data_IF_098197093770
#
_entry.id   IF_098197093770
#
_cell.length_a   1.000
_cell.length_b   1.000
_cell.length_c   1.000
_cell.angle_alpha   90.00
_cell.angle_beta   90.00
_cell.angle_gamma   90.00
#
_symmetry.space_group_name_H-M   'P 1'
#
loop_
_entity.id
_entity.type
_entity.pdbx_description
1 polymer ?
#
# COMPACT_ATOMS: atom_id res chain seq x y z
N UNK A 1 -89.99 12.30 36.98
CA UNK A 1 -89.32 12.35 35.55
C UNK A 1 -89.93 12.71 34.45
N UNK A 2 -89.33 13.89 33.89
CA UNK A 2 -87.16 13.86 34.13
C UNK A 2 -87.22 15.68 33.70
N UNK A 3 -85.71 15.66 34.53
CA UNK A 3 -85.10 17.17 34.65
C UNK A 3 -84.98 16.98 32.72
N UNK A 4 -85.29 18.04 31.89
CA UNK A 4 -84.74 18.70 30.82
C UNK A 4 -84.46 19.69 31.02
N UNK A 5 -83.23 19.83 31.94
CA UNK A 5 -82.44 20.85 31.74
C UNK A 5 -80.94 20.77 30.79
N UNK A 6 -81.82 21.13 29.54
CA UNK A 6 -80.36 21.58 28.27
C UNK A 6 -79.71 22.15 28.48
N UNK A 7 -78.37 21.65 29.61
CA UNK A 7 -76.84 22.91 29.38
C UNK A 7 -76.78 23.36 27.79
N UNK A 8 -77.56 24.87 28.15
CA UNK A 8 -77.21 25.65 27.11
C UNK A 8 -75.79 25.64 26.81
N UNK A 9 -75.30 25.66 25.27
CA UNK A 9 -73.87 25.88 25.38
C UNK A 9 -73.67 27.25 25.55
N UNK A 10 -72.27 27.40 26.80
CA UNK A 10 -71.84 28.82 27.27
C UNK A 10 -71.37 29.65 25.94
N UNK A 11 -72.41 30.12 24.70
CA UNK A 11 -71.97 31.46 24.17
C UNK A 11 -70.69 32.36 24.49
N UNK A 12 -69.38 31.77 24.38
CA UNK A 12 -68.42 32.71 24.77
C UNK A 12 -68.12 33.61 23.65
N UNK A 13 -68.52 34.94 24.20
CA UNK A 13 -68.10 36.11 23.01
C UNK A 13 -67.02 35.83 23.14
N UNK A 14 -66.53 36.47 21.28
CA UNK A 14 -65.33 35.97 20.11
C UNK A 14 -64.15 36.80 21.11
N UNK A 15 -64.17 37.89 21.84
CA UNK A 15 -63.17 38.52 22.42
C UNK A 15 -62.73 37.52 23.61
N UNK A 16 -63.35 36.87 24.67
CA UNK A 16 -63.34 36.35 25.74
C UNK A 16 -62.81 34.57 24.97
N UNK A 17 -63.23 34.01 23.72
CA UNK A 17 -62.28 33.16 23.20
C UNK A 17 -61.32 33.61 22.70
N UNK A 18 -60.69 34.57 22.06
CA UNK A 18 -59.84 34.43 21.89
C UNK A 18 -58.60 35.28 22.41
N UNK A 19 -59.32 35.78 24.10
CA UNK A 19 -58.29 35.87 24.99
C UNK A 19 -57.98 34.54 26.10
N UNK A 20 -58.66 33.21 25.71
CA UNK A 20 -58.22 32.40 26.07
C UNK A 20 -57.46 31.19 25.07
N UNK A 21 -56.93 31.88 23.86
CA UNK A 21 -56.68 31.05 22.76
C UNK A 21 -55.08 31.44 22.41
N UNK A 22 -55.08 33.04 22.22
CA UNK A 22 -54.10 33.54 21.99
C UNK A 22 -52.98 33.07 23.32
N UNK A 23 -53.11 32.74 24.85
CA UNK A 23 -51.83 32.29 25.66
C UNK A 23 -51.87 30.78 25.11
N UNK A 24 -52.35 30.13 24.82
CA UNK A 24 -52.38 29.03 24.63
C UNK A 24 -51.83 28.62 23.06
N UNK A 25 -51.70 29.61 22.52
CA UNK A 25 -51.24 29.38 20.87
C UNK A 25 -49.81 29.77 21.52
N UNK A 26 -49.41 30.78 22.00
CA UNK A 26 -48.03 31.49 22.28
C UNK A 26 -47.63 30.11 22.87
N UNK A 27 -48.05 29.47 24.10
CA UNK A 27 -47.23 28.71 24.98
C UNK A 27 -46.54 27.32 24.38
N UNK A 28 -48.02 26.86 23.19
CA UNK A 28 -47.41 25.77 22.37
C UNK A 28 -46.22 26.20 21.47
N UNK A 29 -46.09 27.29 21.14
CA UNK A 29 -44.86 28.57 19.94
C UNK A 29 -43.74 28.35 21.46
N UNK A 30 -43.67 28.40 21.94
CA UNK A 30 -42.54 28.61 23.28
C UNK A 30 -41.95 27.07 23.43
N UNK A 31 -43.36 26.63 23.74
CA UNK A 31 -42.77 25.19 24.16
C UNK A 31 -42.19 24.21 23.15
N UNK A 32 -42.47 24.55 21.74
CA UNK A 32 -42.03 24.13 20.19
C UNK A 32 -40.67 24.16 20.39
N UNK A 33 -40.73 25.88 20.43
CA UNK A 33 -38.87 26.48 20.16
C UNK A 33 -38.06 26.05 21.23
N UNK A 34 -38.12 25.98 22.50
CA UNK A 34 -37.85 25.27 23.60
C UNK A 34 -37.33 24.01 23.81
N UNK A 35 -38.29 22.96 22.74
CA UNK A 35 -38.17 21.39 22.34
C UNK A 35 -36.89 21.39 21.56
N UNK A 36 -37.04 22.29 20.18
CA UNK A 36 -36.10 22.78 19.40
C UNK A 36 -34.69 22.95 19.76
N UNK A 37 -34.72 23.65 20.96
CA UNK A 37 -33.53 24.31 20.58
C UNK A 37 -32.71 23.07 21.70
N UNK A 38 -33.56 22.51 22.76
CA UNK A 38 -33.03 21.26 24.03
C UNK A 38 -32.56 19.99 23.01
N UNK A 39 -33.28 20.06 21.79
CA UNK A 39 -32.51 18.89 20.72
C UNK A 39 -31.47 19.08 19.83
N UNK A 40 -30.79 20.66 19.83
CA UNK A 40 -30.43 21.44 18.97
C UNK A 40 -28.73 21.15 20.47
N UNK A 41 -29.03 21.34 21.34
CA UNK A 41 -28.53 21.16 22.65
C UNK A 41 -27.78 19.45 22.51
N UNK A 42 -28.82 18.83 22.70
CA UNK A 42 -28.43 17.48 22.79
C UNK A 42 -27.55 17.08 21.78
N UNK A 43 -28.12 17.25 20.39
CA UNK A 43 -27.17 17.00 18.99
C UNK A 43 -25.94 17.44 19.26
N UNK A 44 -25.41 19.00 19.89
CA UNK A 44 -24.26 19.49 20.37
C UNK A 44 -23.43 18.83 20.95
N UNK A 45 -23.83 18.56 22.06
CA UNK A 45 -23.40 17.64 23.27
C UNK A 45 -23.16 15.92 22.71
N UNK A 46 -23.90 15.73 22.17
CA UNK A 46 -23.66 13.97 21.68
C UNK A 46 -22.30 14.76 20.34
N UNK A 47 -22.53 15.24 19.55
CA UNK A 47 -21.62 15.08 18.17
C UNK A 47 -20.36 15.54 19.12
N UNK A 48 -19.86 16.86 20.36
CA UNK A 48 -18.52 16.46 20.86
C UNK A 48 -18.01 15.32 21.21
N UNK A 49 -19.48 14.79 22.53
CA UNK A 49 -19.12 13.10 22.59
C UNK A 49 -18.80 12.06 21.74
N UNK A 50 -19.03 11.90 20.69
CA UNK A 50 -18.89 11.39 19.23
C UNK A 50 -17.27 11.60 19.02
N UNK A 51 -16.94 12.99 18.76
CA UNK A 51 -15.83 13.39 18.58
C UNK A 51 -14.69 12.91 19.85
N UNK A 52 -15.13 13.24 20.94
CA UNK A 52 -14.17 12.67 21.39
C UNK A 52 -13.87 11.10 21.85
N UNK A 53 -14.84 10.40 22.11
CA UNK A 53 -15.01 9.02 21.41
C UNK A 53 -14.20 8.41 20.29
N UNK A 54 -14.15 9.03 18.88
CA UNK A 54 -13.80 8.41 17.82
C UNK A 54 -11.88 9.12 17.96
N UNK A 55 -11.48 10.31 18.83
CA UNK A 55 -10.06 10.38 19.03
C UNK A 55 -9.56 9.27 19.71
N UNK A 56 -10.40 8.83 21.40
CA UNK A 56 -10.09 7.92 21.97
C UNK A 56 -10.09 6.73 20.99
N UNK A 57 -10.80 6.10 20.54
CA UNK A 57 -11.24 4.99 19.63
C UNK A 57 -9.80 5.07 18.99
N UNK A 58 -9.12 6.06 18.25
CA UNK A 58 -7.90 6.44 17.34
C UNK A 58 -6.65 6.35 18.06
N UNK A 59 -6.90 7.29 19.15
CA UNK A 59 -5.01 6.53 20.03
C UNK A 59 -5.12 5.11 20.76
N UNK A 60 -6.28 5.00 20.71
CA UNK A 60 -5.93 3.43 21.49
C UNK A 60 -6.01 2.33 20.24
N UNK A 61 -6.68 2.56 19.28
CA UNK A 61 -6.44 1.91 18.08
C UNK A 61 -4.25 1.68 17.68
N UNK A 62 -3.78 3.32 17.88
CA UNK A 62 -2.33 3.20 17.34
C UNK A 62 -1.58 3.09 18.82
N UNK A 63 -2.14 2.76 20.16
CA UNK A 63 -1.27 2.39 20.97
C UNK A 63 -1.20 0.71 20.70
N UNK A 64 -2.48 -0.08 20.18
CA UNK A 64 -2.39 -1.25 19.93
C UNK A 64 -1.40 -1.92 19.03
N UNK A 65 -1.70 -0.64 17.76
CA UNK A 65 -0.69 -1.26 16.92
C UNK A 65 0.86 -0.94 16.77
N UNK A 66 1.04 -0.08 17.93
CA UNK A 66 2.62 0.32 18.29
C UNK A 66 2.96 -1.08 19.85
N UNK A 67 2.23 -1.66 19.85
CA UNK A 67 2.47 -2.10 21.23
C UNK A 67 3.33 -3.55 21.05
N UNK A 68 4.35 -4.05 21.91
CA UNK A 68 4.91 -4.76 21.17
C UNK A 68 4.51 -6.52 21.35
N UNK A 69 4.82 -7.37 20.36
CA UNK A 69 4.42 -8.30 19.75
C UNK A 69 4.94 -9.20 21.44
N UNK A 70 4.83 -10.56 21.65
CA UNK A 70 5.06 -11.20 22.71
C UNK A 70 6.09 -12.16 21.66
N UNK A 71 6.37 -12.27 20.93
CA UNK A 71 7.29 -12.81 19.89
C UNK A 71 8.44 -11.54 19.70
N UNK A 72 9.76 -11.74 19.76
CA UNK A 72 10.80 -10.70 18.86
C UNK A 72 10.98 -11.03 18.16
N UNK A 73 10.87 -12.16 17.44
CA UNK A 73 10.36 -12.33 15.52
C UNK A 73 9.52 -11.31 15.04
N UNK A 74 8.42 -11.09 15.63
CA UNK A 74 7.04 -10.40 15.07
C UNK A 74 7.69 -8.97 15.17
N UNK A 75 8.36 -8.62 15.98
CA UNK A 75 8.52 -7.11 16.45
C UNK A 75 9.13 -6.55 15.48
N UNK A 76 10.44 -7.48 15.44
CA UNK A 76 11.23 -7.02 13.89
C UNK A 76 10.86 -7.33 12.79
N UNK A 77 10.16 -8.40 12.49
CA UNK A 77 9.15 -8.51 11.12
C UNK A 77 7.95 -7.36 11.26
N UNK A 78 7.63 -6.73 12.28
CA UNK A 78 6.81 -5.58 11.74
C UNK A 78 7.48 -4.15 11.40
N UNK A 79 8.83 -4.05 11.79
CA UNK A 79 9.43 -3.07 11.81
C UNK A 79 10.26 -3.05 9.67
N UNK A 80 10.41 -4.27 9.64
CA UNK A 80 10.59 -4.59 8.48
C UNK A 80 9.82 -4.25 7.53
N UNK A 81 8.65 -5.02 7.58
CA UNK A 81 7.25 -4.70 6.75
C UNK A 81 6.67 -3.32 6.73
N UNK A 82 6.86 -2.90 7.42
CA UNK A 82 6.72 -1.02 7.49
C UNK A 82 8.05 -0.66 6.21
N UNK A 83 8.87 -1.33 6.77
CA UNK A 83 9.89 -0.60 5.76
C UNK A 83 9.90 -1.26 3.91
N UNK A 84 9.47 -1.75 3.86
CA UNK A 84 9.68 -2.91 2.52
C UNK A 84 8.22 -2.57 1.85
N UNK A 85 7.20 -2.77 2.64
CA UNK A 85 5.97 -2.65 2.01
C UNK A 85 5.44 -1.19 1.02
N UNK A 86 6.18 0.11 1.58
CA UNK A 86 5.60 0.83 0.75
C UNK A 86 6.53 0.81 -0.19
N UNK A 87 7.94 0.01 -0.51
CA UNK A 87 8.52 0.19 -1.82
C UNK A 87 8.20 -0.93 -2.83
N UNK A 88 7.57 -1.81 -1.98
CA UNK A 88 7.16 -3.39 -2.94
C UNK A 88 5.74 -2.59 -3.51
N UNK A 89 4.79 -2.02 -2.83
CA UNK A 89 3.48 -1.21 -3.44
C UNK A 89 3.81 -0.48 -4.55
N UNK A 90 4.69 0.70 -4.57
CA UNK A 90 4.99 1.43 -5.64
C UNK A 90 5.39 0.41 -6.80
N UNK A 91 6.31 -0.60 -6.80
CA UNK A 91 6.54 -1.13 -7.70
C UNK A 91 5.22 -1.84 -8.62
N UNK A 92 4.93 -2.69 -7.37
CA UNK A 92 3.51 -3.15 -8.00
C UNK A 92 2.79 -2.77 -8.62
N UNK A 93 2.54 -1.32 -8.03
CA UNK A 93 1.38 -0.74 -8.76
C UNK A 93 1.67 -0.21 -9.98
N UNK A 94 2.83 -0.25 -10.14
CA UNK A 94 3.46 0.36 -11.56
C UNK A 94 3.26 -0.36 -13.09
N UNK A 95 2.78 -1.90 -12.47
CA UNK A 95 2.41 -3.12 -13.51
C UNK A 95 0.83 -2.87 -13.51
N UNK A 96 0.99 -1.95 -14.33
CA UNK A 96 -0.86 -1.46 -14.95
C UNK A 96 -1.19 -2.19 -16.28
N UNK A 97 -0.43 -2.69 -17.06
CA UNK A 97 -0.73 -3.15 -18.22
C UNK A 97 -1.43 -4.71 -18.20
N UNK A 98 -0.61 -5.53 -17.79
CA UNK A 98 -1.27 -7.19 -17.71
C UNK A 98 -1.13 -7.39 -16.26
N UNK A 99 -2.61 -8.52 -15.99
CA UNK A 99 -2.42 -9.16 -14.84
C UNK A 99 -1.59 -10.29 -14.74
N UNK A 100 -0.76 -10.77 -15.84
CA UNK A 100 0.06 -12.00 -15.80
C UNK A 100 1.50 -11.44 -15.18
N UNK A 101 1.51 -9.97 -15.40
CA UNK A 101 2.96 -9.47 -15.02
C UNK A 101 2.88 -9.57 -14.03
N UNK A 102 2.09 -8.64 -13.15
CA UNK A 102 1.63 -8.48 -11.66
C UNK A 102 1.44 -9.95 -10.92
N UNK A 103 1.16 -11.18 -11.52
CA UNK A 103 1.20 -12.00 -11.00
C UNK A 103 2.51 -12.81 -11.24
N UNK A 104 3.47 -12.28 -12.05
CA UNK A 104 5.06 -12.95 -12.29
C UNK A 104 5.76 -12.38 -11.47
N UNK A 105 5.36 -11.10 -10.91
CA UNK A 105 6.07 -10.23 -10.14
C UNK A 105 6.28 -10.64 -8.59
N UNK A 106 4.94 -11.37 -8.19
CA UNK A 106 4.56 -11.86 -6.48
C UNK A 106 5.11 -13.22 -6.57
N UNK A 107 5.07 -13.83 -7.79
CA UNK A 107 5.73 -15.21 -7.68
C UNK A 107 7.10 -15.18 -7.90
N UNK A 108 8.19 -14.09 -8.36
CA UNK A 108 9.27 -14.07 -8.62
C UNK A 108 9.91 -13.38 -6.78
N UNK A 109 9.31 -12.68 -6.28
CA UNK A 109 9.48 -11.77 -4.84
C UNK A 109 9.37 -12.73 -3.71
N UNK A 110 8.20 -13.77 -3.81
CA UNK A 110 7.87 -14.55 -2.49
C UNK A 110 8.84 -16.00 -2.87
N UNK A 111 8.91 -16.09 -4.32
CA UNK A 111 10.30 -17.25 -4.51
C UNK A 111 11.71 -16.71 -3.90
N UNK A 112 12.20 -15.65 -4.58
CA UNK A 112 13.21 -15.09 -4.16
C UNK A 112 13.52 -15.37 -2.50
N UNK A 113 12.69 -14.21 -1.34
CA UNK A 113 12.22 -14.02 -0.23
C UNK A 113 12.87 -15.78 0.09
N UNK A 114 11.97 -16.52 -0.21
CA UNK A 114 12.19 -18.16 0.46
C UNK A 114 13.63 -18.36 0.08
N UNK A 115 14.30 -18.32 -1.01
CA UNK A 115 15.31 -18.62 -1.71
C UNK A 115 16.69 -18.24 -0.34
N UNK A 116 16.68 -16.68 -0.82
CA UNK A 116 17.77 -16.24 -0.15
C UNK A 116 17.26 -16.44 1.76
N UNK A 117 16.38 -16.66 1.92
CA UNK A 117 16.36 -16.79 3.43
C UNK A 117 16.97 -18.71 4.06
N UNK A 118 16.22 -19.32 3.06
CA UNK A 118 16.89 -20.83 3.15
C UNK A 118 18.80 -20.93 3.03
N UNK A 119 19.17 -20.31 1.67
CA UNK A 119 20.66 -20.11 1.33
C UNK A 119 21.07 -19.58 3.06
N UNK A 120 20.31 -18.83 3.59
CA UNK A 120 20.96 -17.61 4.59
C UNK A 120 21.23 -18.78 5.96
N UNK A 121 20.06 -19.93 6.07
CA UNK A 121 20.02 -20.80 7.02
C UNK A 121 21.10 -21.51 6.94
N UNK A 122 21.32 -22.37 5.25
CA UNK A 122 22.40 -23.38 4.85
C UNK A 122 23.52 -22.68 5.27
N UNK A 123 23.96 -21.72 5.08
CA UNK A 123 25.42 -20.92 5.31
C UNK A 123 25.52 -20.37 6.31
N UNK A 124 24.49 -20.66 7.69
CA UNK A 124 24.85 -20.01 9.11
C UNK A 124 25.49 -21.90 9.35
N UNK A 125 24.39 -22.89 9.24
CA UNK A 125 24.61 -24.30 9.68
C UNK A 125 25.88 -24.65 9.08
N UNK A 126 26.27 -24.07 7.81
CA UNK A 126 27.98 -24.78 7.66
C UNK A 126 29.06 -23.91 8.40
N UNK A 127 28.66 -22.25 8.52
CA UNK A 127 29.40 -21.48 9.06
C UNK A 127 29.72 -21.71 10.54
N UNK A 128 29.30 -22.90 11.21
CA UNK A 128 29.73 -23.45 12.47
C UNK A 128 30.85 -24.31 12.66
N UNK A 129 31.32 -24.37 12.03
CA UNK A 129 32.98 -24.51 11.68
C UNK A 129 33.86 -23.84 11.04
N UNK A 130 33.92 -22.78 10.89
CA UNK A 130 35.49 -21.79 10.09
C UNK A 130 35.13 -20.62 10.61
N UNK A 131 35.34 -20.67 12.22
CA UNK A 131 36.09 -19.51 13.08
C UNK A 131 36.90 -18.53 11.86
N UNK A 132 36.77 -18.00 10.93
CA UNK A 132 38.11 -17.28 10.43
C UNK A 132 37.93 -15.81 11.18
N UNK A 133 38.86 -15.38 12.04
CA UNK A 133 38.10 -13.93 12.03
C UNK A 133 38.67 -12.98 10.58
N UNK A 134 36.88 -12.30 10.77
CA UNK A 134 36.84 -11.01 9.41
C UNK A 134 37.84 -9.87 9.53
N UNK A 135 39.14 -9.94 8.43
CA UNK A 135 39.92 -8.88 8.12
C UNK A 135 38.85 -8.28 6.79
N UNK A 136 39.06 -7.02 7.57
CA UNK A 136 38.46 -5.93 6.50
C UNK A 136 39.39 -6.07 5.13
N UNK A 137 38.53 -5.79 4.31
CA UNK A 137 39.15 -5.56 2.78
C UNK A 137 39.45 -4.36 2.74
N UNK A 138 40.18 -4.24 3.45
CA UNK A 138 41.36 -2.35 3.02
C UNK A 138 41.73 -2.66 1.41
N UNK A 139 40.98 -1.91 0.92
CA UNK A 139 41.15 -1.07 -0.54
C UNK A 139 42.67 -0.77 -0.67
N UNK A 140 43.14 -1.81 -1.96
CA UNK A 140 44.67 -1.91 -2.09
C UNK A 140 44.85 -1.20 -3.26
N UNK A 141 45.32 0.10 -3.15
CA UNK A 141 45.66 1.21 -4.15
C UNK A 141 45.74 -0.01 -5.32
N UNK A 142 45.63 0.80 -7.00
CA UNK A 142 45.77 0.36 -8.01
C UNK A 142 47.14 1.74 -8.16
N UNK A 143 48.32 1.04 -8.26
CA UNK A 143 49.52 1.75 -9.04
C UNK A 143 50.52 1.00 -9.46
N UNK A 144 50.71 1.53 -10.59
CA UNK A 144 52.41 1.05 -11.28
C UNK A 144 51.91 0.83 -13.01
N UNK A 145 51.47 1.54 -14.23
CA UNK A 145 52.42 1.59 -15.25
C UNK A 145 52.69 0.14 -15.87
N UNK A 146 52.30 0.46 -16.83
CA UNK A 146 52.95 -0.31 -18.56
C UNK A 146 52.55 0.33 -19.38
N UNK A 147 54.11 1.52 -19.94
CA UNK A 147 53.45 1.88 -21.34
C UNK A 147 53.86 1.45 -22.80
N UNK A 148 52.71 1.07 -23.11
CA UNK A 148 52.40 0.38 -24.16
C UNK A 148 52.38 1.76 -25.72
N UNK A 149 53.17 1.47 -25.87
CA UNK A 149 53.49 2.58 -27.40
C UNK A 149 52.25 1.65 -28.57
N UNK A 150 51.04 1.95 -28.74
CA UNK A 150 50.67 1.98 -30.52
C UNK A 150 50.66 3.01 -31.09
N UNK A 151 51.44 2.68 -32.12
CA UNK A 151 51.32 3.79 -33.53
C UNK A 151 49.85 3.69 -34.13
N UNK A 152 49.42 4.56 -34.01
CA UNK A 152 48.20 5.00 -34.71
C UNK A 152 48.34 4.95 -36.15
N UNK A 153 47.91 4.62 -37.11
CA UNK A 153 48.28 4.88 -38.93
C UNK A 153 46.54 4.83 -39.14
N UNK A 154 45.83 6.47 -39.48
CA UNK A 154 44.75 6.71 -39.73
C UNK A 154 44.69 6.73 -41.42
N UNK A 155 43.82 5.94 -41.68
CA UNK A 155 43.42 5.97 -43.02
C UNK A 155 42.24 5.03 -43.28
N UNK A 156 40.68 5.77 -43.77
CA UNK A 156 39.67 5.38 -44.21
C UNK A 156 38.06 4.75 -43.63
N UNK A 157 37.30 5.65 -43.29
CA UNK A 157 35.88 5.32 -42.81
C UNK A 157 35.16 6.07 -44.04
N UNK A 158 34.19 5.17 -44.57
CA UNK A 158 32.98 4.98 -44.25
C UNK A 158 32.05 3.53 -44.53
N UNK A 159 30.74 4.00 -44.15
CA UNK A 159 29.79 4.22 -42.58
C UNK A 159 28.99 3.20 -42.02
N UNK A 160 28.69 3.63 -41.23
CA UNK A 160 27.95 2.45 -39.56
C UNK A 160 26.92 1.63 -40.38
N UNK A 161 27.28 0.20 -39.76
CA UNK A 161 26.50 -0.46 -39.09
C UNK A 161 26.48 -2.32 -39.06
N UNK A 162 27.11 -2.97 -38.11
CA UNK A 162 27.45 -4.45 -38.31
C UNK A 162 28.37 -4.26 -37.59
N UNK A 163 28.78 -4.30 -36.48
CA UNK A 163 30.23 -5.14 -35.86
C UNK A 163 29.75 -6.30 -35.53
N UNK A 164 30.27 -7.51 -36.33
CA UNK A 164 30.29 -9.14 -35.90
C UNK A 164 31.40 -8.94 -34.77
N UNK A 165 30.90 -8.97 -33.43
CA UNK A 165 32.32 -9.26 -32.45
C UNK A 165 32.30 -10.29 -32.37
N UNK A 166 33.45 -11.11 -33.19
CA UNK A 166 34.20 -12.10 -33.04
C UNK A 166 35.25 -12.10 -32.01
N UNK A 167 34.51 -12.26 -30.86
CA UNK A 167 35.61 -12.54 -29.63
C UNK A 167 34.58 -13.24 -28.62
N UNK A 168 34.77 -14.75 -29.08
CA UNK A 168 34.20 -15.78 -27.90
C UNK A 168 34.98 -16.32 -26.65
N UNK A 169 35.16 -14.90 -26.12
CA UNK A 169 35.14 -15.31 -24.49
C UNK A 169 33.68 -14.64 -23.87
N UNK A 170 32.98 -15.85 -23.50
CA UNK A 170 31.95 -15.56 -22.59
C UNK A 170 32.64 -15.11 -21.07
N UNK A 171 32.33 -13.47 -21.14
CA UNK A 171 32.55 -12.68 -20.03
C UNK A 171 31.11 -13.32 -19.14
N UNK A 172 31.56 -13.81 -17.87
CA UNK A 172 30.75 -14.23 -17.14
C UNK A 172 30.00 -13.02 -16.61
N UNK A 173 28.97 -12.61 -17.20
CA UNK A 173 28.48 -11.64 -16.81
C UNK A 173 27.47 -11.68 -15.26
N UNK A 174 27.93 -11.18 -14.20
CA UNK A 174 27.07 -12.01 -12.90
C UNK A 174 26.23 -11.15 -13.08
N UNK A 175 25.09 -10.20 -13.77
CA UNK A 175 23.71 -9.55 -13.83
C UNK A 175 23.19 -11.07 -14.75
N UNK A 176 23.46 -11.67 -15.34
CA UNK A 176 23.18 -12.63 -16.42
C UNK A 176 22.46 -13.81 -15.75
N UNK A 177 23.54 -14.39 -14.31
CA UNK A 177 23.78 -15.46 -13.69
C UNK A 177 22.70 -15.21 -12.74
N UNK A 178 22.07 -13.90 -11.85
CA UNK A 178 21.07 -13.34 -11.01
C UNK A 178 19.92 -13.25 -11.92
N UNK A 179 19.72 -12.87 -13.50
CA UNK A 179 18.78 -13.06 -13.69
C UNK A 179 18.10 -14.42 -14.10
N UNK A 180 19.00 -15.12 -14.50
CA UNK A 180 18.95 -17.19 -14.66
C UNK A 180 18.43 -17.61 -13.34
N UNK A 181 19.31 -17.52 -12.45
CA UNK A 181 18.64 -17.70 -10.54
C UNK A 181 17.07 -17.12 -10.50
N UNK A 182 17.08 -16.08 -10.54
CA UNK A 182 15.90 -15.44 -10.28
C UNK A 182 14.53 -16.11 -11.14
N UNK A 183 14.74 -16.41 -12.62
CA UNK A 183 13.78 -16.35 -13.15
C UNK A 183 13.16 -17.96 -13.28
N UNK A 184 11.89 -17.64 -13.51
CA UNK A 184 10.67 -19.04 -12.84
C UNK A 184 10.15 -19.25 -14.66
N UNK A 185 10.15 -20.52 -15.29
CA UNK A 185 9.93 -21.32 -16.12
C UNK A 185 8.12 -20.64 -16.04
N UNK A 186 7.54 -20.24 -17.47
CA UNK A 186 6.55 -19.37 -17.94
C UNK A 186 6.07 -18.81 -17.24
N UNK A 187 6.85 -17.70 -16.51
CA UNK A 187 6.63 -16.32 -16.04
C UNK A 187 7.29 -15.18 -16.82
N UNK A 188 6.06 -14.30 -16.88
CA UNK A 188 6.05 -12.80 -17.90
C UNK A 188 7.91 -11.97 -17.26
N UNK A 189 8.58 -12.07 -18.33
CA UNK A 189 9.64 -11.13 -18.27
C UNK A 189 10.24 -9.82 -17.96
N UNK A 190 8.78 -8.89 -18.04
CA UNK A 190 8.58 -7.84 -17.56
C UNK A 190 8.32 -7.54 -15.94
N UNK A 191 7.38 -8.32 -15.29
CA UNK A 191 7.21 -9.29 -13.65
C UNK A 191 8.53 -9.57 -13.36
N UNK A 192 9.17 -9.95 -13.91
CA UNK A 192 10.24 -10.39 -13.87
C UNK A 192 11.68 -9.48 -13.20
N UNK A 193 11.72 -8.96 -14.24
CA UNK A 193 12.69 -7.74 -14.32
C UNK A 193 12.07 -6.89 -13.30
N UNK A 194 11.00 -6.17 -13.20
CA UNK A 194 10.44 -5.41 -12.41
C UNK A 194 10.80 -6.34 -11.01
N UNK A 195 10.61 -7.20 -10.86
CA UNK A 195 11.05 -8.07 -9.01
C UNK A 195 12.15 -8.08 -8.91
N UNK A 196 12.82 -8.06 -9.32
CA UNK A 196 14.95 -8.10 -9.48
C UNK A 196 15.51 -7.18 -8.62
N UNK A 197 14.85 -6.25 -9.69
CA UNK A 197 15.01 -4.72 -9.21
C UNK A 197 14.32 -4.27 -7.80
N UNK A 198 12.92 -4.43 -7.55
CA UNK A 198 12.43 -4.39 -6.05
C UNK A 198 12.92 -5.57 -5.41
N UNK A 199 13.15 -6.71 -5.46
CA UNK A 199 14.05 -7.53 -4.42
C UNK A 199 14.99 -7.14 -4.15
N UNK A 200 16.26 -6.65 -5.26
CA UNK A 200 17.77 -6.10 -4.69
C UNK A 200 17.39 -5.04 -3.98
N UNK A 201 16.53 -4.26 -3.93
CA UNK A 201 16.14 -3.06 -2.70
C UNK A 201 15.99 -3.29 -1.53
N UNK A 202 15.33 -4.28 -1.06
CA UNK A 202 14.63 -4.98 -0.17
C UNK A 202 15.50 -6.09 0.48
N UNK A 203 16.16 -7.17 -0.30
CA UNK A 203 16.91 -8.36 -0.10
C UNK A 203 17.54 -8.26 1.45
N UNK A 204 18.48 -7.14 1.45
CA UNK A 204 19.63 -6.72 2.60
C UNK A 204 18.86 -6.69 3.35
N UNK A 205 17.71 -5.88 3.53
CA UNK A 205 16.75 -5.62 4.53
C UNK A 205 16.15 -6.49 5.16
N UNK A 206 16.43 -7.66 4.56
CA UNK A 206 15.17 -8.81 5.24
C UNK A 206 16.34 -9.81 5.54
N UNK A 207 17.51 -9.86 4.94
CA UNK A 207 18.59 -10.80 5.79
C UNK A 207 18.91 -10.42 6.96
N UNK A 208 19.04 -8.79 7.27
CA UNK A 208 19.82 -8.23 8.58
C UNK A 208 18.61 -8.63 9.65
N UNK A 209 17.23 -8.49 9.74
CA UNK A 209 16.20 -8.57 10.34
C UNK A 209 16.28 -10.13 10.60
N UNK A 210 16.50 -10.58 9.88
CA UNK A 210 16.61 -11.85 9.77
C UNK A 210 17.76 -12.68 10.17
N UNK A 211 19.05 -11.98 10.39
CA UNK A 211 20.22 -12.23 11.20
C UNK A 211 20.31 -11.85 12.70
N UNK A 212 20.04 -11.03 12.58
CA UNK A 212 19.60 -10.66 14.43
C UNK A 212 19.34 -11.82 15.31
N UNK A 213 17.91 -12.47 14.38
CA UNK A 213 17.13 -13.81 15.25
C UNK A 213 18.06 -15.31 15.43
N UNK A 214 18.51 -14.84 16.41
CA UNK A 214 19.27 -16.50 16.95
C UNK A 214 18.78 -17.56 17.06
N UNK A 215 17.18 -17.34 18.15
CA UNK A 215 16.15 -18.55 18.71
C UNK A 215 15.25 -18.94 17.41
N UNK A 216 15.83 -20.09 17.19
CA UNK A 216 15.13 -21.34 16.25
C UNK A 216 13.76 -20.91 15.94
N UNK A 217 12.81 -20.71 17.45
CA UNK A 217 11.03 -20.59 17.01
C UNK A 217 10.81 -19.32 16.62
N UNK A 218 12.07 -18.02 16.57
CA UNK A 218 11.35 -17.02 16.11
C UNK A 218 11.90 -17.08 14.89
N UNK A 219 13.21 -17.55 14.44
CA UNK A 219 13.08 -17.40 12.88
C UNK A 219 11.93 -17.98 12.39
N UNK A 220 11.67 -19.26 12.77
CA UNK A 220 10.51 -20.14 11.79
C UNK A 220 8.95 -18.95 11.90
N UNK A 221 9.20 -18.37 12.61
CA UNK A 221 7.56 -17.11 13.14
C UNK A 221 7.86 -16.17 11.91
N UNK A 222 8.81 -15.38 11.79
CA UNK A 222 9.70 -14.67 10.95
C UNK A 222 9.60 -14.90 9.91
N UNK A 223 9.82 -15.91 9.30
CA UNK A 223 9.88 -16.49 7.74
C UNK A 223 8.43 -17.39 7.60
N UNK A 224 7.53 -17.77 8.64
CA UNK A 224 6.25 -18.07 8.23
C UNK A 224 5.01 -16.99 7.85
N UNK A 225 5.32 -15.89 8.93
CA UNK A 225 4.64 -14.76 9.03
C UNK A 225 5.01 -13.46 7.96
N UNK A 226 6.46 -13.35 7.59
CA UNK A 226 6.86 -12.93 6.24
C UNK A 226 6.30 -13.18 5.08
N UNK A 227 6.39 -14.63 4.80
CA UNK A 227 5.83 -14.87 3.54
C UNK A 227 4.22 -14.60 3.58
N UNK A 228 3.47 -14.77 5.08
CA UNK A 228 2.24 -14.95 4.82
C UNK A 228 1.87 -13.30 4.71
N UNK A 229 2.31 -12.77 5.31
CA UNK A 229 1.83 -11.14 5.35
C UNK A 229 2.60 -10.10 3.66
N UNK A 230 3.54 -11.17 2.90
CA UNK A 230 3.71 -10.69 1.62
C UNK A 230 2.64 -10.92 0.77
N UNK A 231 2.33 -12.38 0.75
CA UNK A 231 0.87 -12.71 0.02
C UNK A 231 -0.13 -11.82 0.52
N UNK A 232 -0.81 -11.59 1.75
CA UNK A 232 -1.92 -10.67 1.97
C UNK A 232 -1.48 -9.20 1.20
N UNK A 233 -0.93 -8.66 1.69
CA UNK A 233 -0.50 -6.80 1.21
C UNK A 233 -0.36 -6.99 -0.42
N UNK A 234 0.26 -8.26 -1.14
CA UNK A 234 -0.17 -8.68 -2.46
C UNK A 234 -1.88 -8.70 -2.85
N UNK A 235 -2.31 -8.90 -2.22
CA UNK A 235 -4.11 -9.41 -2.63
C UNK A 235 -4.33 -7.78 -1.99
N UNK A 236 -4.04 -7.27 -1.52
CA UNK A 236 -4.95 -6.10 -0.79
C UNK A 236 -4.46 -5.11 -2.05
N UNK A 237 -3.10 -4.84 -2.24
CA UNK A 237 -2.25 -4.26 -3.57
C UNK A 237 -3.28 -4.28 -4.29
N UNK A 238 -3.67 -5.82 -5.13
CA UNK A 238 -4.78 -5.98 -6.46
C UNK A 238 -5.62 -5.54 -6.54
N UNK A 239 -6.71 -5.62 -4.80
CA UNK A 239 -7.77 -5.01 -4.69
C UNK A 239 -7.85 -3.54 -4.61
N UNK A 240 -6.95 -2.92 -4.50
CA UNK A 240 -6.64 -1.59 -4.41
C UNK A 240 -6.83 -1.08 -6.23
N UNK A 241 -6.14 -1.45 -6.53
CA UNK A 241 -5.69 -1.38 -8.30
C UNK A 241 -7.13 -1.45 -9.22
N UNK A 242 -8.30 -2.40 -8.28
CA UNK A 242 -9.58 -3.39 -9.04
C UNK A 242 -10.07 -2.19 -8.51
N UNK A 243 -10.48 -1.27 -7.12
CA UNK A 243 -11.31 -0.36 -7.08
C UNK A 243 -11.16 1.34 -7.99
N UNK A 244 -10.00 1.42 -7.85
CA UNK A 244 -9.14 2.78 -8.83
C UNK A 244 -9.51 2.90 -10.33
N UNK A 245 -10.56 1.79 -10.73
CA UNK A 245 -10.59 2.24 -12.28
C UNK A 245 -11.91 2.83 -12.77
N UNK A 246 -11.71 4.20 -12.37
CA UNK A 246 -13.00 5.30 -13.20
C UNK A 246 -12.22 5.19 -14.64
N UNK A 247 -13.60 5.32 -15.58
CA UNK A 247 -13.92 5.07 -16.90
C UNK A 247 -13.19 5.94 -18.00
N UNK A 248 -11.90 5.51 -18.29
CA UNK A 248 -11.51 6.57 -19.47
C UNK A 248 -11.97 7.03 -20.32
N UNK A 249 -12.47 8.28 -20.36
CA UNK A 249 -12.93 9.10 -21.66
C UNK A 249 -11.98 9.11 -22.70
N UNK A 250 -11.99 8.86 -23.77
CA UNK A 250 -10.93 9.37 -25.10
C UNK A 250 -11.42 10.60 -25.53
N UNK A 251 -10.60 11.19 -26.24
CA UNK A 251 -10.85 12.31 -27.17
C UNK A 251 -12.14 11.87 -28.28
N UNK A 252 -11.89 10.98 -28.77
CA UNK A 252 -12.77 10.34 -29.65
C UNK A 252 -14.22 10.33 -29.27
N UNK A 253 -14.38 9.81 -27.66
CA UNK A 253 -15.68 9.88 -26.85
C UNK A 253 -15.97 11.27 -26.66
N UNK A 254 -15.82 12.22 -26.39
CA UNK A 254 -15.67 14.26 -26.53
C UNK A 254 -16.50 14.19 -27.81
N UNK A 255 -15.25 13.88 -28.71
CA UNK A 255 -15.70 14.56 -30.22
C UNK A 255 -16.73 13.76 -30.80
N UNK A 256 -17.44 12.09 -30.29
CA UNK A 256 -18.48 12.16 -30.51
C UNK A 256 -19.75 12.49 -30.34
N UNK A 257 -19.81 12.55 -28.39
CA UNK A 257 -20.50 13.35 -27.87
C UNK A 257 -21.06 14.68 -28.62
N UNK A 258 -19.65 15.60 -28.78
CA UNK A 258 -20.29 16.66 -29.45
C UNK A 258 -21.24 17.01 -30.63
N UNK A 259 -20.74 15.76 -31.41
CA UNK A 259 -21.33 15.47 -32.87
C UNK A 259 -22.56 15.33 -32.76
N UNK A 260 -23.29 14.74 -31.95
CA UNK A 260 -24.50 14.28 -31.16
C UNK A 260 -25.20 15.27 -30.29
N UNK A 261 -24.59 16.19 -30.34
CA UNK A 261 -25.51 17.41 -29.35
C UNK A 261 -25.61 18.71 -30.44
N UNK A 262 -25.60 18.45 -31.46
CA UNK A 262 -25.68 19.14 -32.47
C UNK A 262 -27.08 18.50 -33.04
N UNK A 263 -28.28 18.81 -33.15
CA UNK A 263 -29.32 19.12 -33.73
C UNK A 263 -30.20 19.89 -33.01
N UNK A 264 -30.15 21.30 -33.70
CA UNK A 264 -31.51 22.50 -33.69
C UNK A 264 -31.86 23.02 -32.75
N UNK A 265 -31.08 24.51 -32.69
CA UNK A 265 -31.21 25.38 -32.27
C UNK A 265 -30.78 26.67 -33.28
N UNK A 266 -31.00 27.37 -34.36
CA UNK A 266 -31.61 28.54 -34.61
C UNK A 266 -31.79 28.20 -35.76
#
# INVERSE_FOLDING_TARGET
MEDQERRKPKQMNRKDFIKEIKPKFLIKEELKQFLLEKRAKEKEEEFLVRKEIRKLIREAKKEIENAPHASTGINILQDLLKKIIPSLEQDYKTLTTDLEQRKSFRSHIINAVEKSLQQSELNKDAGEQLDVPMATPDNPSLTEDDPLKVSIDASALPPQDKFIDISGKQKNDPEKEKVDSFSLPGADETGRNMALTAFDKIENQILDAYSVLSAEKDKKLFFDYLITNLKLYFDKFENEIKESLPEPTTQEYEDDVSSVESPGSV
#
